data_IF_437971193594
#
_entry.id   IF_437971193594
#
_cell.length_a   1.000
_cell.length_b   1.000
_cell.length_c   1.000
_cell.angle_alpha   90.00
_cell.angle_beta   90.00
_cell.angle_gamma   90.00
#
_symmetry.space_group_name_H-M   'P 1'
#
loop_
_entity.id
_entity.type
_entity.pdbx_description
1 polymer ?
#
# COMPACT_ATOMS: atom_id res chain seq x y z
N UNK A 1 -1.13 -73.38 67.14
CA UNK A 1 -1.41 -73.29 65.62
C UNK A 1 -2.14 -71.71 64.88
N UNK A 2 -1.71 -70.61 65.22
CA UNK A 2 -2.13 -69.58 64.74
C UNK A 2 -1.07 -68.25 63.56
N UNK A 3 -0.70 -69.08 62.66
CA UNK A 3 0.13 -68.17 61.72
C UNK A 3 -0.13 -68.34 60.11
N UNK A 4 -1.70 -68.47 59.86
CA UNK A 4 -2.09 -67.78 58.61
C UNK A 4 -3.00 -66.92 58.55
N UNK A 5 -3.01 -65.81 59.21
CA UNK A 5 -3.74 -64.76 59.22
C UNK A 5 -3.22 -63.72 58.80
N UNK A 6 -1.84 -63.50 58.58
CA UNK A 6 -0.88 -62.15 58.70
C UNK A 6 -0.55 -62.21 56.85
N UNK A 7 -0.36 -63.18 56.26
CA UNK A 7 -0.02 -63.45 54.95
C UNK A 7 -1.26 -62.15 53.84
N UNK A 8 -2.83 -62.71 53.81
CA UNK A 8 -3.21 -62.02 53.04
C UNK A 8 -3.52 -60.73 53.73
N UNK A 9 -3.07 -59.99 54.12
CA UNK A 9 -3.36 -58.43 54.94
C UNK A 9 -1.94 -57.88 54.58
N UNK A 10 -0.61 -58.54 54.10
CA UNK A 10 0.37 -57.68 53.93
C UNK A 10 0.18 -57.75 52.48
N UNK A 11 -0.09 -58.81 51.59
CA UNK A 11 -0.90 -58.51 50.11
C UNK A 11 -1.09 -57.63 49.84
N UNK A 12 -2.50 -57.00 50.67
CA UNK A 12 -3.42 -56.50 50.28
C UNK A 12 -3.11 -55.12 50.35
N UNK A 13 -2.03 -54.51 51.48
CA UNK A 13 -1.33 -53.07 51.72
C UNK A 13 -0.05 -53.05 49.82
N UNK A 14 -0.01 -54.12 49.88
CA UNK A 14 1.60 -54.02 48.41
C UNK A 14 0.73 -54.10 47.19
N UNK A 15 -0.91 -54.85 47.09
CA UNK A 15 -1.90 -54.45 46.01
C UNK A 15 -2.07 -53.13 46.06
N UNK A 16 -2.56 -52.53 47.03
CA UNK A 16 -3.45 -50.96 47.52
C UNK A 16 -2.04 -49.95 46.93
N UNK A 17 -0.82 -49.86 47.56
CA UNK A 17 0.26 -49.26 47.14
C UNK A 17 0.60 -49.34 45.47
N UNK A 18 0.83 -50.55 44.86
CA UNK A 18 1.03 -50.43 43.42
C UNK A 18 -0.02 -49.40 43.15
N UNK A 19 -1.51 -49.64 43.06
CA UNK A 19 -2.58 -48.95 42.38
C UNK A 19 -2.64 -47.74 42.23
N UNK A 20 -2.10 -47.17 43.81
CA UNK A 20 -1.95 -45.83 44.32
C UNK A 20 -1.05 -45.33 43.29
N UNK A 21 0.22 -46.10 43.35
CA UNK A 21 1.51 -45.47 42.47
C UNK A 21 1.42 -45.79 41.16
N UNK A 22 0.62 -46.40 40.79
CA UNK A 22 -0.09 -46.01 38.93
C UNK A 22 -1.17 -45.29 39.00
N UNK A 23 -1.71 -44.79 39.92
CA UNK A 23 -2.60 -43.43 39.52
C UNK A 23 -1.82 -42.31 39.34
N UNK A 24 -1.15 -42.17 40.53
CA UNK A 24 0.01 -41.37 40.62
C UNK A 24 0.72 -40.75 39.43
N UNK A 25 1.19 -41.77 38.89
CA UNK A 25 2.20 -42.03 37.51
C UNK A 25 1.49 -41.56 36.65
N UNK A 26 0.15 -42.18 35.91
CA UNK A 26 -1.38 -41.91 35.36
C UNK A 26 -1.34 -40.26 35.10
N UNK A 27 -1.51 -39.74 36.67
CA UNK A 27 -1.59 -38.17 36.95
C UNK A 27 -0.90 -37.60 36.67
N UNK A 28 0.45 -37.83 36.68
CA UNK A 28 1.79 -36.84 36.16
C UNK A 28 2.24 -37.14 34.78
N UNK A 29 2.30 -38.10 34.06
CA UNK A 29 1.71 -38.37 32.96
C UNK A 29 1.11 -37.21 31.98
N UNK A 30 -0.60 -37.34 32.65
CA UNK A 30 -1.51 -36.35 32.18
C UNK A 30 -1.50 -34.92 32.36
N UNK A 31 -0.78 -34.56 33.46
CA UNK A 31 -0.16 -33.33 33.71
C UNK A 31 0.57 -32.56 32.76
N UNK A 32 2.07 -33.57 32.09
CA UNK A 32 2.97 -32.88 31.66
C UNK A 32 2.38 -33.05 30.47
N UNK A 33 1.75 -33.98 30.04
CA UNK A 33 1.43 -33.75 28.37
C UNK A 33 0.40 -32.86 28.23
N UNK A 34 -0.97 -32.55 28.86
CA UNK A 34 -1.81 -31.17 28.84
C UNK A 34 -0.73 -29.77 28.95
N UNK A 35 0.14 -30.16 29.79
CA UNK A 35 1.27 -28.75 30.12
C UNK A 35 2.37 -28.58 28.84
N UNK A 36 2.43 -29.54 28.08
CA UNK A 36 3.37 -29.56 26.84
C UNK A 36 2.66 -29.42 25.79
N UNK A 37 0.95 -29.59 25.92
CA UNK A 37 0.31 -29.27 24.56
C UNK A 37 -0.22 -27.84 24.08
N UNK A 38 -0.33 -27.17 25.70
CA UNK A 38 -0.79 -26.39 25.48
C UNK A 38 0.35 -25.26 25.61
N UNK A 39 1.82 -25.72 25.98
CA UNK A 39 3.15 -24.91 25.49
C UNK A 39 2.96 -24.85 24.24
N UNK A 40 2.80 -25.70 23.83
CA UNK A 40 3.09 -25.98 21.56
C UNK A 40 1.78 -25.39 20.90
N UNK A 41 0.88 -25.33 22.04
CA UNK A 41 -0.20 -24.49 20.86
C UNK A 41 0.18 -22.97 21.07
N UNK A 42 0.03 -22.64 22.51
CA UNK A 42 0.94 -21.03 22.46
C UNK A 42 1.82 -20.47 21.88
N UNK A 43 2.78 -21.48 21.86
CA UNK A 43 4.11 -21.20 20.54
C UNK A 43 3.59 -21.37 19.66
N UNK A 44 3.09 -22.07 19.14
CA UNK A 44 2.17 -21.77 17.10
C UNK A 44 1.55 -20.43 17.08
N UNK A 45 0.38 -20.27 17.90
CA UNK A 45 -0.52 -19.21 17.82
C UNK A 45 0.96 -17.88 17.78
N UNK A 46 1.47 -17.78 18.86
CA UNK A 46 3.01 -16.63 18.88
C UNK A 46 3.69 -16.94 17.60
N UNK A 47 4.27 -18.14 16.71
CA UNK A 47 4.64 -17.88 16.04
C UNK A 47 3.96 -17.48 14.39
N UNK A 48 2.72 -17.92 14.77
CA UNK A 48 1.45 -17.55 13.64
C UNK A 48 0.98 -15.86 13.74
N UNK A 49 0.95 -15.40 14.32
CA UNK A 49 1.00 -14.21 14.62
C UNK A 49 1.67 -12.65 14.12
N UNK A 50 2.91 -13.53 14.82
CA UNK A 50 4.54 -12.77 14.30
C UNK A 50 4.34 -13.01 12.92
N UNK A 51 4.22 -14.20 11.73
CA UNK A 51 4.40 -14.41 10.64
C UNK A 51 3.57 -13.51 10.41
N UNK A 52 1.95 -13.80 10.57
CA UNK A 52 1.14 -12.33 9.74
C UNK A 52 1.62 -11.03 9.75
N UNK A 53 2.04 -10.36 11.28
CA UNK A 53 2.67 -9.15 11.46
C UNK A 53 4.03 -8.99 10.75
N UNK A 54 4.68 -9.77 10.30
CA UNK A 54 5.99 -9.55 9.77
C UNK A 54 5.08 -9.11 8.08
N UNK A 55 4.27 -9.99 7.72
CA UNK A 55 3.28 -10.32 6.24
C UNK A 55 2.70 -9.18 6.04
N UNK A 56 2.08 -8.77 7.12
CA UNK A 56 1.21 -7.00 7.34
C UNK A 56 2.66 -5.86 6.64
N UNK A 57 3.08 -5.84 7.56
CA UNK A 57 4.28 -4.79 7.64
C UNK A 57 5.10 -4.66 6.33
N UNK A 58 5.31 -6.06 5.74
CA UNK A 58 5.64 -6.23 4.31
C UNK A 58 5.26 -6.02 3.50
N UNK A 59 3.92 -6.10 3.30
CA UNK A 59 2.75 -6.11 2.68
C UNK A 59 2.77 -4.05 2.45
N UNK A 60 2.61 -3.64 3.43
CA UNK A 60 2.89 -2.01 3.74
C UNK A 60 3.80 -1.29 3.53
N UNK A 61 4.95 -1.79 3.26
CA UNK A 61 6.12 -1.36 2.34
C UNK A 61 6.35 -1.66 1.40
N UNK A 62 5.64 -2.50 0.62
CA UNK A 62 5.62 -2.92 -0.68
C UNK A 62 4.14 -1.68 -1.90
N UNK A 63 3.50 -1.74 -0.91
CA UNK A 63 2.50 -0.81 -1.22
C UNK A 63 3.14 0.85 -1.22
N UNK A 64 3.71 1.37 -0.11
CA UNK A 64 4.40 2.35 -0.19
C UNK A 64 5.61 3.12 -0.94
N UNK A 65 6.12 1.81 -1.26
CA UNK A 65 7.35 1.38 -2.19
C UNK A 65 6.79 1.80 -3.38
N UNK A 66 5.97 1.18 -3.85
CA UNK A 66 5.16 1.27 -5.16
C UNK A 66 4.44 2.43 -5.61
N UNK A 67 4.38 2.77 -4.83
CA UNK A 67 3.41 4.63 -4.46
C UNK A 67 4.17 5.78 -4.46
N UNK A 68 5.97 5.34 -3.99
CA UNK A 68 7.04 6.54 -4.26
C UNK A 68 7.27 6.28 -5.48
N UNK A 69 7.20 5.09 -6.16
CA UNK A 69 7.64 4.96 -7.24
C UNK A 69 7.11 5.78 -8.61
N UNK A 70 5.45 5.42 -8.28
CA UNK A 70 4.80 5.58 -9.38
C UNK A 70 4.69 7.66 -9.24
N UNK A 71 4.50 8.22 -8.33
CA UNK A 71 4.85 9.37 -7.71
C UNK A 71 6.11 10.50 -8.31
N UNK A 72 7.28 9.60 -8.37
CA UNK A 72 8.74 9.66 -8.70
C UNK A 72 8.55 9.80 -10.32
N UNK A 73 7.69 8.76 -10.90
CA UNK A 73 7.51 8.36 -12.38
C UNK A 73 6.47 9.59 -13.15
N UNK A 74 5.66 10.10 -12.25
CA UNK A 74 4.67 11.28 -12.38
C UNK A 74 5.23 12.89 -12.76
N UNK A 75 6.30 12.55 -11.42
CA UNK A 75 7.22 14.16 -11.66
C UNK A 75 8.08 14.13 -12.28
N UNK A 76 8.76 13.16 -13.21
CA UNK A 76 10.22 13.45 -14.23
C UNK A 76 8.78 13.35 -15.37
N UNK A 77 7.78 12.62 -15.59
CA UNK A 77 7.15 12.98 -16.93
C UNK A 77 6.58 14.79 -16.52
N UNK A 78 6.18 14.71 -15.24
CA UNK A 78 5.77 16.22 -15.29
C UNK A 78 6.83 17.64 -15.92
N UNK A 79 7.57 17.33 -15.88
CA UNK A 79 9.17 17.81 -15.53
C UNK A 79 9.12 18.08 -16.97
N UNK A 80 9.71 16.56 -17.63
CA UNK A 80 10.01 16.59 -19.07
C UNK A 80 9.07 17.16 -19.82
N UNK A 81 8.07 16.99 -19.69
CA UNK A 81 6.51 17.92 -20.18
C UNK A 81 6.75 19.63 -20.36
N UNK A 82 7.17 19.68 -19.16
CA UNK A 82 7.10 21.03 -18.88
C UNK A 82 8.16 21.82 -19.94
N UNK A 83 9.52 20.87 -19.71
CA UNK A 83 10.87 21.81 -20.21
C UNK A 83 10.83 21.55 -21.97
N UNK A 84 10.26 20.49 -22.53
CA UNK A 84 10.15 20.42 -23.79
C UNK A 84 8.87 21.04 -24.52
N UNK A 85 7.67 21.31 -23.66
CA UNK A 85 6.35 22.54 -24.30
C UNK A 85 7.28 23.83 -24.15
N UNK A 86 7.90 24.18 -23.34
CA UNK A 86 8.44 25.60 -23.47
C UNK A 86 9.31 25.41 -25.07
N UNK A 87 10.24 24.47 -24.95
CA UNK A 87 11.08 24.82 -25.61
C UNK A 87 10.29 24.59 -27.33
N UNK A 88 9.42 23.85 -27.52
CA UNK A 88 8.72 23.89 -28.63
C UNK A 88 8.12 24.64 -28.90
N UNK A 89 7.36 25.64 -27.89
CA UNK A 89 6.52 26.87 -27.95
C UNK A 89 7.38 28.39 -28.40
N UNK A 90 8.88 28.30 -27.95
CA UNK A 90 9.36 28.84 -28.35
C UNK A 90 9.76 28.85 -29.86
N UNK A 91 10.14 27.41 -30.06
CA UNK A 91 10.80 27.45 -31.94
C UNK A 91 9.78 27.69 -32.36
N UNK A 92 8.18 27.10 -32.35
CA UNK A 92 7.10 27.69 -33.66
C UNK A 92 6.49 29.05 -33.42
N UNK A 93 6.74 29.69 -32.15
CA UNK A 93 6.18 31.11 -31.86
C UNK A 93 4.85 31.11 -31.40
N UNK A 94 4.27 29.75 -31.17
CA UNK A 94 2.85 30.01 -30.32
C UNK A 94 2.83 30.36 -29.58
N UNK A 95 1.43 31.53 -29.33
CA UNK A 95 1.50 32.06 -27.60
C UNK A 95 0.90 31.07 -26.79
N UNK A 96 0.04 29.83 -27.14
CA UNK A 96 -0.51 29.12 -26.68
C UNK A 96 -0.19 27.52 -27.15
N UNK A 97 -0.18 26.15 -26.43
CA UNK A 97 0.15 25.28 -27.07
C UNK A 97 -1.24 24.51 -27.81
N UNK A 98 -1.40 23.90 -28.54
CA UNK A 98 -2.14 23.13 -29.44
C UNK A 98 -2.42 21.82 -28.58
N UNK A 99 -3.83 21.52 -28.89
CA UNK A 99 -4.53 20.38 -28.44
C UNK A 99 -3.58 18.93 -28.57
N UNK A 100 -3.04 18.83 -30.05
CA UNK A 100 -2.39 17.81 -30.82
C UNK A 100 -0.92 17.79 -30.00
N UNK A 101 -0.19 19.11 -29.54
CA UNK A 101 0.73 18.88 -28.71
C UNK A 101 0.79 18.42 -27.50
N UNK A 102 0.14 18.86 -26.68
CA UNK A 102 -0.40 18.28 -25.52
C UNK A 102 -0.70 16.94 -25.52
N UNK A 103 -1.91 16.29 -26.69
CA UNK A 103 -1.57 14.92 -26.66
C UNK A 103 -0.59 14.01 -27.24
N UNK A 104 0.33 14.61 -27.72
CA UNK A 104 1.67 14.07 -28.39
C UNK A 104 2.56 13.88 -26.73
N UNK A 105 2.93 14.89 -25.95
CA UNK A 105 3.19 14.66 -25.25
C UNK A 105 2.54 14.14 -24.04
N UNK A 106 1.43 13.72 -23.74
CA UNK A 106 1.06 12.44 -23.20
C UNK A 106 1.16 11.03 -23.71
N UNK A 107 1.07 11.32 -25.15
CA UNK A 107 1.54 9.81 -25.25
C UNK A 107 2.62 9.23 -24.87
N UNK A 108 4.03 10.36 -25.78
CA UNK A 108 5.21 9.96 -25.42
C UNK A 108 5.54 9.63 -23.83
N UNK A 109 5.10 10.52 -23.21
CA UNK A 109 5.62 10.42 -21.64
C UNK A 109 4.42 9.23 -20.40
N UNK A 110 3.36 8.69 -21.28
CA UNK A 110 2.80 7.70 -20.98
C UNK A 110 1.89 8.26 -19.75
N UNK A 111 1.95 9.31 -19.58
CA UNK A 111 0.45 9.91 -18.77
C UNK A 111 -0.84 9.50 -19.62
N UNK A 112 -1.90 9.90 -18.44
CA UNK A 112 -3.43 9.87 -19.01
C UNK A 112 -4.05 10.67 -19.29
N UNK A 113 -3.53 12.35 -18.90
CA UNK A 113 -3.78 13.68 -18.85
C UNK A 113 -2.73 14.58 -18.87
N UNK A 114 -3.24 15.82 -18.72
CA UNK A 114 -2.24 16.57 -18.51
C UNK A 114 -3.24 18.34 -19.12
N UNK A 115 -2.93 18.78 -17.82
CA UNK A 115 -3.46 20.53 -17.28
C UNK A 115 -3.32 21.51 -17.29
N UNK A 116 -3.07 22.36 -18.26
CA UNK A 116 -2.73 23.80 -18.04
C UNK A 116 -3.07 24.61 -16.93
N UNK A 117 -2.67 25.38 -15.83
CA UNK A 117 -3.51 26.35 -14.87
C UNK A 117 -3.00 27.26 -15.26
N UNK A 118 -3.81 28.01 -15.13
CA UNK A 118 -3.53 29.50 -14.42
C UNK A 118 -2.61 30.18 -13.60
N UNK A 119 -1.97 31.13 -13.50
CA UNK A 119 -1.13 31.25 -11.53
C UNK A 119 -2.03 31.14 -10.45
N UNK A 120 -3.20 31.65 -10.95
CA UNK A 120 -4.36 31.67 -9.74
C UNK A 120 -4.95 30.17 -9.60
N UNK A 121 -4.56 29.16 -10.85
CA UNK A 121 -4.96 27.47 -10.79
C UNK A 121 -6.45 27.49 -11.23
N UNK A 122 -6.49 28.60 -12.31
CA UNK A 122 -7.54 28.23 -12.84
C UNK A 122 -7.32 26.97 -14.45
N UNK A 123 -8.10 26.30 -15.09
CA UNK A 123 -7.81 25.67 -15.99
C UNK A 123 -7.73 26.41 -17.49
N UNK A 124 -6.82 26.30 -17.72
CA UNK A 124 -6.85 26.99 -19.07
C UNK A 124 -6.99 25.92 -20.35
N UNK A 125 -6.48 25.01 -20.49
CA UNK A 125 -6.36 24.25 -21.22
C UNK A 125 -6.16 22.43 -20.69
N UNK A 126 -6.68 21.46 -21.22
CA UNK A 126 -6.58 20.52 -20.89
C UNK A 126 -6.45 19.53 -22.53
N UNK A 127 -5.69 18.42 -21.83
CA UNK A 127 -6.00 17.11 -22.61
C UNK A 127 -5.79 15.51 -21.91
N UNK A 128 -6.91 14.53 -21.58
CA UNK A 128 -6.79 13.69 -21.12
C UNK A 128 -7.50 12.27 -22.15
N UNK A 129 -7.17 11.21 -22.16
CA UNK A 129 -7.56 10.05 -22.46
C UNK A 129 -8.71 9.56 -21.82
N UNK A 130 -9.08 9.95 -20.48
CA UNK A 130 -10.22 9.42 -19.71
C UNK A 130 -11.05 9.83 -19.63
N UNK A 131 -12.69 8.95 -19.88
CA UNK A 131 -13.73 9.68 -19.67
C UNK A 131 -14.36 10.06 -18.30
N UNK A 132 -13.75 10.47 -17.15
CA UNK A 132 -13.67 10.48 -16.36
C UNK A 132 -13.99 12.20 -16.08
N UNK A 133 -14.83 12.75 -15.45
CA UNK A 133 -15.05 14.37 -15.31
C UNK A 133 -13.82 14.63 -14.67
N UNK A 134 -12.61 15.75 -14.99
CA UNK A 134 -11.16 16.09 -14.85
C UNK A 134 -11.58 17.24 -13.55
N UNK A 135 -12.84 17.69 -13.41
CA UNK A 135 -13.26 18.02 -11.98
C UNK A 135 -12.93 17.50 -10.89
N UNK A 136 -13.07 16.29 -11.00
CA UNK A 136 -12.97 15.11 -9.89
C UNK A 136 -11.57 15.74 -9.47
N UNK A 137 -10.55 15.15 -10.58
CA UNK A 137 -9.05 15.68 -9.88
C UNK A 137 -9.43 16.91 -9.08
N UNK A 138 -9.57 18.68 -9.73
CA UNK A 138 -9.02 19.28 -9.39
C UNK A 138 -9.52 19.81 -8.66
N UNK A 139 -10.51 18.97 -7.62
CA UNK A 139 -11.43 19.24 -6.35
C UNK A 139 -10.08 18.94 -5.39
N UNK A 140 -9.41 17.72 -5.51
CA UNK A 140 -8.51 17.03 -4.76
C UNK A 140 -7.32 17.65 -4.65
N UNK A 141 -6.80 18.67 -5.60
CA UNK A 141 -5.61 19.10 -5.95
C UNK A 141 -5.61 20.19 -4.79
N UNK A 142 -4.55 20.28 -3.87
CA UNK A 142 -4.11 21.39 -2.84
C UNK A 142 -3.85 22.48 -3.26
N UNK A 143 -4.71 23.35 -3.44
CA UNK A 143 -4.51 24.35 -3.55
C UNK A 143 -3.44 25.56 -3.26
N UNK A 144 -2.81 25.31 -1.48
CA UNK A 144 -2.06 25.83 -1.14
C UNK A 144 -0.88 25.42 -1.93
N UNK A 145 -0.75 24.05 -2.25
CA UNK A 145 0.12 23.27 -2.87
C UNK A 145 0.83 24.01 -4.31
N UNK A 146 -0.09 24.06 -5.47
CA UNK A 146 -0.49 24.64 -6.20
C UNK A 146 0.28 26.36 -6.38
N UNK A 147 0.08 27.18 -5.30
CA UNK A 147 0.26 28.51 -4.99
C UNK A 147 2.15 27.98 -4.09
N UNK A 148 2.30 27.24 -3.89
CA UNK A 148 3.49 27.10 -3.77
C UNK A 148 4.81 27.14 -5.14
N UNK A 149 4.39 26.00 -5.57
CA UNK A 149 4.88 25.59 -6.82
C UNK A 149 4.98 26.73 -7.89
N UNK A 150 3.88 27.38 -8.15
CA UNK A 150 4.07 28.60 -8.67
C UNK A 150 4.72 29.82 -8.35
N UNK A 151 5.05 29.97 -6.95
CA UNK A 151 5.80 31.13 -6.22
C UNK A 151 7.51 30.95 -6.43
N UNK A 152 7.41 29.08 -6.54
CA UNK A 152 8.93 28.68 -6.20
C UNK A 152 9.04 27.36 -7.31
N UNK A 153 9.39 27.68 -8.86
CA UNK A 153 9.08 27.02 -9.52
C UNK A 153 9.88 25.83 -9.83
N UNK A 154 10.90 26.41 -8.56
CA UNK A 154 12.43 24.73 -8.75
C UNK A 154 11.33 23.77 -7.94
N UNK A 155 10.19 24.15 -7.24
CA UNK A 155 9.35 22.83 -6.68
C UNK A 155 8.71 22.00 -7.69
N UNK A 156 8.53 20.91 -7.46
CA UNK A 156 7.23 19.90 -7.99
C UNK A 156 6.65 19.44 -6.95
N UNK A 157 5.51 19.22 -6.74
CA UNK A 157 4.38 18.77 -6.34
C UNK A 157 3.86 17.59 -6.56
N UNK A 158 4.03 16.80 -5.58
CA UNK A 158 2.76 15.60 -6.17
C UNK A 158 2.09 14.75 -4.91
N UNK A 159 0.94 14.19 -5.78
CA UNK A 159 0.22 13.46 -4.74
C UNK A 159 -0.66 12.46 -5.42
N UNK A 160 -1.01 11.36 -4.50
CA UNK A 160 -2.31 10.35 -5.17
C UNK A 160 -3.19 11.02 -4.90
N UNK A 161 -4.49 10.91 -5.54
CA UNK A 161 -5.52 10.83 -5.05
C UNK A 161 -6.50 9.46 -4.99
N UNK A 162 -6.94 9.15 -3.63
CA UNK A 162 -8.02 7.77 -3.95
C UNK A 162 -9.45 8.39 -4.41
N UNK A 163 -9.99 7.06 -5.58
CA UNK A 163 -11.17 7.56 -6.39
C UNK A 163 -12.16 6.60 -5.42
N UNK A 164 -13.75 6.95 -5.25
CA UNK A 164 -14.44 6.33 -4.30
C UNK A 164 -14.52 4.76 -5.05
N UNK A 165 -14.56 4.55 -6.12
CA UNK A 165 -14.35 3.28 -6.94
C UNK A 165 -13.55 2.49 -6.49
N UNK A 166 -12.29 2.92 -6.12
CA UNK A 166 -11.12 1.96 -5.60
C UNK A 166 -10.28 2.12 -6.74
N UNK A 167 -9.97 3.24 -7.56
CA UNK A 167 -8.79 3.89 -8.54
C UNK A 167 -8.19 4.38 -7.81
N UNK A 168 -7.00 5.15 -8.21
CA UNK A 168 -6.09 6.06 -7.99
C UNK A 168 -5.66 6.74 -8.92
N UNK A 169 -5.38 8.24 -8.84
CA UNK A 169 -4.66 8.93 -9.41
C UNK A 169 -3.57 9.69 -9.05
N UNK A 170 -2.25 9.36 -9.14
CA UNK A 170 -1.28 9.95 -9.23
C UNK A 170 -0.86 11.22 -10.09
N UNK A 171 -0.85 12.30 -9.35
CA UNK A 171 -0.68 13.46 -9.73
C UNK A 171 0.46 14.32 -9.94
N UNK A 172 1.64 15.04 -10.20
CA UNK A 172 2.58 16.46 -10.16
C UNK A 172 2.42 17.49 -11.24
N UNK A 173 2.71 18.01 -9.89
CA UNK A 173 2.59 19.79 -10.65
C UNK A 173 3.67 20.60 -10.51
N UNK A 174 4.55 21.33 -12.03
CA UNK A 174 5.02 21.89 -11.64
C UNK A 174 5.11 23.13 -12.58
N UNK A 175 5.60 24.46 -11.68
CA UNK A 175 5.64 25.62 -12.16
C UNK A 175 6.17 25.91 -13.86
N UNK A 176 5.38 26.35 -14.66
CA UNK A 176 5.87 26.40 -16.30
C UNK A 176 6.78 26.98 -16.55
N UNK A 177 7.98 26.37 -16.78
CA UNK A 177 9.51 27.13 -17.47
C UNK A 177 8.98 28.62 -18.20
N UNK A 178 8.04 28.72 -18.67
CA UNK A 178 7.55 29.97 -19.79
C UNK A 178 6.90 31.20 -18.43
N UNK A 179 6.80 30.85 -17.46
CA UNK A 179 5.97 31.89 -16.59
C UNK A 179 4.62 32.17 -16.49
N UNK A 180 3.72 31.10 -17.70
CA UNK A 180 2.40 31.88 -17.42
C UNK A 180 1.77 30.94 -17.12
N UNK A 181 1.94 29.71 -16.44
CA UNK A 181 0.89 29.14 -15.18
C UNK A 181 1.71 27.96 -14.42
N UNK A 182 1.38 26.84 -14.35
CA UNK A 182 1.48 25.43 -13.40
C UNK A 182 1.15 24.56 -14.57
N UNK A 183 1.63 23.75 -14.69
CA UNK A 183 1.58 22.26 -15.28
C UNK A 183 1.33 21.16 -14.41
N UNK A 184 0.01 20.57 -14.85
CA UNK A 184 -0.31 19.60 -13.96
C UNK A 184 -0.46 18.33 -15.39
N UNK A 185 0.36 17.25 -15.04
CA UNK A 185 0.37 15.79 -15.32
C UNK A 185 -0.32 14.50 -14.88
N UNK A 186 -0.49 13.85 -15.07
CA UNK A 186 -1.51 13.04 -14.09
C UNK A 186 -1.75 11.27 -15.07
N UNK A 187 -1.79 10.25 -14.02
CA UNK A 187 -1.82 8.75 -14.46
C UNK A 187 -2.62 8.56 -13.40
N UNK A 188 -3.68 7.73 -14.46
CA UNK A 188 -4.85 7.25 -13.55
C UNK A 188 -4.97 5.56 -13.47
N UNK A 189 -5.11 5.14 -12.44
CA UNK A 189 -4.90 3.54 -12.52
C UNK A 189 -6.08 3.04 -11.96
N UNK A 190 -6.76 2.30 -12.67
CA UNK A 190 -7.97 1.50 -12.31
C UNK A 190 -7.76 0.51 -11.49
N UNK A 191 -8.86 0.40 -10.63
CA UNK A 191 -9.42 -0.62 -9.71
C UNK A 191 -8.50 -2.11 -10.19
N UNK A 192 -8.82 -2.69 -10.98
CA UNK A 192 -7.98 -3.82 -11.88
C UNK A 192 -6.72 -4.12 -11.25
N UNK A 193 -6.23 -2.29 -11.35
CA UNK A 193 -4.83 -2.98 -11.29
C UNK A 193 -4.72 -2.62 -9.31
N UNK A 194 -5.35 -1.72 -9.03
CA UNK A 194 -4.81 -1.82 -7.87
C UNK A 194 -5.23 -2.91 -6.83
N UNK A 195 -6.07 -4.09 -7.38
CA UNK A 195 -6.25 -4.91 -6.50
C UNK A 195 -5.38 -6.15 -6.59
N UNK A 196 -4.22 -5.96 -7.66
CA UNK A 196 -3.32 -7.44 -7.78
C UNK A 196 -2.50 -7.71 -6.43
N UNK A 197 -2.50 -6.92 -5.51
CA UNK A 197 -1.76 -6.91 -4.32
C UNK A 197 -2.48 -7.87 -3.13
N UNK A 198 -3.83 -7.63 -3.20
CA UNK A 198 -4.78 -7.73 -2.12
C UNK A 198 -5.27 -9.12 -2.43
N UNK A 199 -5.64 -9.51 -3.66
CA UNK A 199 -5.98 -10.98 -4.34
C UNK A 199 -5.04 -12.36 -4.07
N UNK A 200 -3.40 -11.86 -3.60
CA UNK A 200 -2.72 -13.01 -3.43
C UNK A 200 -2.94 -13.11 -2.12
N UNK A 201 -3.34 -12.27 -0.97
CA UNK A 201 -3.75 -12.48 0.29
C UNK A 201 -4.98 -13.60 0.59
N UNK A 202 -6.07 -13.42 -0.40
CA UNK A 202 -7.26 -14.38 -0.22
C UNK A 202 -7.18 -15.43 -0.55
N UNK A 203 -5.48 -15.91 -1.01
CA UNK A 203 -5.60 -17.41 -1.83
C UNK A 203 -4.75 -18.36 -0.72
N UNK A 204 -4.12 -17.62 0.17
CA UNK A 204 -3.68 -18.52 1.72
C UNK A 204 -4.42 -18.55 2.69
#
# INVERSE_FOLDING_TARGET
MKLKKSSGYLSYRIWALEIVSGIILLCLAFWISIHADISNAAQRLFSTVNYVKEQCNNNQRMELASETKSLMRIMESAEYINWNLASDMEKSGFEEPDQTLLENYAKESYVTGILLLSPQGAVEQEYHTDERNVWDLYENIDAEALLDVWNFPEKTYASRVDCEDGSHIDLAAVGRTDRSGILVAFYHTSKEYCHIFVNSMEQL
#
